data_IF_574312633864
#
_entry.id   IF_574312633864
#
_cell.length_a   1.000
_cell.length_b   1.000
_cell.length_c   1.000
_cell.angle_alpha   90.00
_cell.angle_beta   90.00
_cell.angle_gamma   90.00
#
_symmetry.space_group_name_H-M   'P 1'
#
loop_
_entity.id
_entity.type
_entity.pdbx_description
1 polymer ?
#
# COMPACT_ATOMS: atom_id res chain seq x y z
N UNK A 1 1.58 64.93 -0.09
CA UNK A 1 2.58 63.77 -0.66
C UNK A 1 3.04 62.91 0.02
N UNK A 2 2.80 61.77 -0.10
CA UNK A 2 2.98 60.97 1.27
C UNK A 2 3.57 60.00 0.14
N UNK A 3 5.32 60.62 1.46
CA UNK A 3 6.14 59.72 1.36
C UNK A 3 6.29 58.29 2.00
N UNK A 4 5.75 57.21 1.70
CA UNK A 4 5.79 55.92 2.59
C UNK A 4 6.09 55.09 1.73
N UNK A 5 7.45 54.50 1.01
CA UNK A 5 7.45 53.12 1.05
C UNK A 5 8.59 52.69 1.81
N UNK A 6 8.28 52.13 2.60
CA UNK A 6 8.83 51.23 3.55
C UNK A 6 8.83 50.19 2.98
N UNK A 7 10.23 49.68 2.01
CA UNK A 7 10.13 48.10 1.82
C UNK A 7 10.05 47.32 2.48
N UNK A 8 9.38 46.59 2.61
CA UNK A 8 9.11 45.44 3.11
C UNK A 8 10.31 44.21 3.26
N UNK A 9 11.26 44.92 3.78
CA UNK A 9 12.25 43.47 3.95
C UNK A 9 12.08 42.78 5.33
N UNK A 10 11.07 41.75 4.89
CA UNK A 10 10.53 40.99 6.23
C UNK A 10 11.80 39.82 5.90
N UNK A 11 12.78 39.71 6.95
CA UNK A 11 13.09 39.56 7.37
C UNK A 11 13.53 37.74 6.77
N UNK A 12 14.60 37.70 5.69
CA UNK A 12 14.92 36.13 5.45
C UNK A 12 15.29 35.22 6.89
N UNK A 13 15.84 36.04 7.89
CA UNK A 13 15.96 35.07 9.06
C UNK A 13 14.57 34.74 9.58
N UNK A 14 13.63 35.25 9.40
CA UNK A 14 12.42 34.98 10.44
C UNK A 14 11.77 33.65 9.10
N UNK A 15 11.94 33.82 7.96
CA UNK A 15 11.39 32.62 7.42
C UNK A 15 11.84 31.61 7.56
N UNK A 16 13.85 31.84 7.47
CA UNK A 16 14.10 29.92 8.04
C UNK A 16 14.12 29.60 9.39
N UNK A 17 13.80 30.60 10.17
CA UNK A 17 13.55 30.26 11.54
C UNK A 17 12.13 29.42 11.52
N UNK A 18 11.01 30.17 11.14
CA UNK A 18 9.74 29.58 10.77
C UNK A 18 9.79 27.93 10.31
N UNK A 19 11.00 27.97 9.47
CA UNK A 19 10.71 26.64 8.58
C UNK A 19 11.84 25.86 9.57
N UNK A 20 12.20 25.92 9.64
CA UNK A 20 13.71 25.10 10.78
C UNK A 20 12.50 24.67 12.04
N UNK A 21 11.66 25.51 12.76
CA UNK A 21 10.62 25.38 13.87
C UNK A 21 9.71 23.90 13.60
N UNK A 22 9.19 24.31 12.17
CA UNK A 22 8.37 23.47 11.76
C UNK A 22 8.59 21.58 11.10
N UNK A 23 9.35 22.23 10.94
CA UNK A 23 10.78 21.01 10.48
C UNK A 23 11.50 19.98 11.86
N UNK A 24 11.33 20.66 13.08
CA UNK A 24 11.49 20.28 14.29
C UNK A 24 10.66 19.69 15.49
N UNK A 25 9.22 20.53 15.28
CA UNK A 25 8.09 20.23 15.01
C UNK A 25 7.51 18.65 14.47
N UNK A 26 7.73 18.41 13.33
CA UNK A 26 7.53 17.41 12.79
C UNK A 26 8.41 16.23 13.31
N UNK A 27 10.07 16.39 13.21
CA UNK A 27 10.51 15.49 13.53
C UNK A 27 10.63 15.12 15.20
N UNK A 28 10.35 15.72 15.81
CA UNK A 28 9.66 15.69 17.31
C UNK A 28 8.67 14.60 17.36
N UNK A 29 7.82 14.27 16.26
CA UNK A 29 6.66 13.74 16.17
C UNK A 29 7.06 12.20 16.12
N UNK A 30 8.12 11.87 15.29
CA UNK A 30 8.80 10.95 14.45
C UNK A 30 9.84 10.47 14.99
N UNK A 31 10.32 10.77 15.73
CA UNK A 31 12.01 10.53 16.17
C UNK A 31 11.92 9.12 17.01
N UNK A 32 10.84 9.38 17.99
CA UNK A 32 10.99 7.65 18.75
C UNK A 32 10.03 6.83 18.28
N UNK A 33 9.61 6.75 17.32
CA UNK A 33 9.48 5.71 16.42
C UNK A 33 10.93 5.16 15.20
N UNK A 34 11.67 6.07 15.34
CA UNK A 34 13.12 5.77 14.28
C UNK A 34 13.69 4.61 14.48
N UNK A 35 13.34 3.48 13.54
CA UNK A 35 14.44 1.97 13.64
C UNK A 35 14.08 1.03 14.29
N UNK A 36 14.52 -0.39 14.50
CA UNK A 36 14.08 -1.28 15.16
C UNK A 36 13.24 -1.01 17.01
N UNK A 37 14.30 -0.69 17.38
CA UNK A 37 14.02 -0.22 19.09
C UNK A 37 13.51 1.20 18.95
N UNK A 38 12.39 1.52 17.91
CA UNK A 38 11.89 3.00 17.81
C UNK A 38 10.37 2.45 18.85
N UNK A 39 10.01 3.27 19.44
CA UNK A 39 8.81 3.22 20.00
C UNK A 39 7.54 3.60 19.56
N UNK A 40 6.34 2.85 19.50
CA UNK A 40 5.34 3.32 19.01
C UNK A 40 4.55 4.26 19.71
N UNK A 41 4.21 4.96 18.76
CA UNK A 41 3.60 6.58 19.15
C UNK A 41 2.32 6.01 19.24
N UNK A 42 1.32 6.85 19.81
CA UNK A 42 0.00 6.92 20.63
C UNK A 42 -0.63 7.82 19.95
N UNK A 43 -0.96 7.89 19.15
CA UNK A 43 -1.99 9.15 18.50
C UNK A 43 -3.65 9.56 18.50
N UNK A 44 -3.87 10.63 18.99
CA UNK A 44 -4.55 11.01 19.54
C UNK A 44 -5.76 11.51 18.75
N UNK A 45 -6.91 11.32 18.08
CA UNK A 45 -7.92 10.85 19.03
C UNK A 45 -8.31 9.60 18.99
N UNK A 46 -7.72 8.56 17.80
CA UNK A 46 -8.81 7.04 17.00
C UNK A 46 -7.81 6.08 18.13
N UNK A 47 -6.80 6.77 19.29
CA UNK A 47 -6.27 5.68 19.92
C UNK A 47 -5.35 4.29 19.12
N UNK A 48 -4.75 4.65 18.02
CA UNK A 48 -3.98 3.80 17.26
C UNK A 48 -2.72 4.02 18.00
N UNK A 49 -2.37 2.95 17.90
CA UNK A 49 -0.68 2.11 18.31
C UNK A 49 0.13 2.50 16.80
N UNK A 50 0.71 3.30 16.37
CA UNK A 50 1.63 3.09 15.24
C UNK A 50 3.35 3.08 15.04
N UNK A 51 4.24 2.79 14.99
CA UNK A 51 5.78 3.36 14.19
C UNK A 51 5.68 3.49 12.69
N UNK A 52 4.28 4.07 12.05
CA UNK A 52 4.43 4.39 10.36
C UNK A 52 4.89 5.99 10.49
N UNK A 53 6.16 6.57 9.83
CA UNK A 53 6.05 7.75 10.04
C UNK A 53 4.56 8.73 9.38
N UNK A 54 4.75 7.78 8.27
CA UNK A 54 3.44 8.43 6.89
C UNK A 54 2.33 8.37 8.15
N UNK A 55 2.13 7.42 9.10
CA UNK A 55 0.72 7.31 10.37
C UNK A 55 0.68 8.34 10.82
N UNK A 56 1.65 8.30 11.43
CA UNK A 56 1.54 9.62 12.74
C UNK A 56 1.04 10.95 12.24
N UNK A 57 2.28 11.16 11.07
CA UNK A 57 1.84 12.04 10.69
C UNK A 57 0.16 12.47 10.22
N UNK A 58 -0.27 11.82 9.43
CA UNK A 58 -1.64 11.46 8.64
C UNK A 58 -2.57 11.37 9.94
N UNK A 59 -2.41 10.71 10.94
CA UNK A 59 -3.20 10.89 12.35
C UNK A 59 -2.82 12.69 13.22
N UNK A 60 -2.27 13.04 13.36
CA UNK A 60 -1.64 14.32 14.21
C UNK A 60 -2.30 15.34 13.16
N UNK A 61 -2.06 15.01 11.81
CA UNK A 61 -2.90 16.17 10.69
C UNK A 61 -3.90 15.94 10.08
N UNK A 62 -5.02 15.50 10.50
CA UNK A 62 -6.16 14.80 9.75
C UNK A 62 -6.28 15.93 8.79
N UNK A 63 -6.57 16.87 8.34
CA UNK A 63 -6.25 18.23 7.56
C UNK A 63 -5.21 18.67 7.18
N UNK A 64 -4.84 19.38 5.94
CA UNK A 64 -4.24 20.21 5.42
C UNK A 64 -3.72 20.84 6.48
N UNK A 65 -2.57 21.58 6.86
CA UNK A 65 -2.45 22.94 8.45
C UNK A 65 -2.81 24.04 7.10
N UNK A 66 -2.88 25.46 7.88
CA UNK A 66 -2.87 26.50 7.31
C UNK A 66 -1.34 26.89 6.84
N UNK A 67 -0.85 26.50 7.96
CA UNK A 67 0.48 27.42 7.75
C UNK A 67 1.51 26.75 6.39
N UNK A 68 1.56 26.92 5.31
CA UNK A 68 2.68 26.41 3.79
C UNK A 68 3.17 26.24 3.82
N UNK A 69 4.54 26.08 5.58
CA UNK A 69 5.52 25.20 5.40
C UNK A 69 5.46 23.80 5.62
N UNK A 70 5.07 23.99 6.56
CA UNK A 70 4.22 22.89 7.75
C UNK A 70 3.34 21.64 6.06
N UNK A 71 2.41 22.45 5.71
CA UNK A 71 2.22 21.88 4.38
C UNK A 71 2.49 21.42 3.29
N UNK A 72 3.75 21.98 3.17
CA UNK A 72 4.71 21.58 1.92
C UNK A 72 5.84 20.25 2.42
N UNK A 73 6.43 19.87 3.68
CA UNK A 73 7.00 19.33 4.00
C UNK A 73 5.88 18.24 4.47
N UNK A 74 4.85 18.28 4.62
CA UNK A 74 4.01 17.05 4.68
C UNK A 74 3.45 16.62 3.60
N UNK A 75 3.10 17.34 2.38
CA UNK A 75 2.76 16.88 1.12
C UNK A 75 4.13 16.00 0.96
N UNK A 76 5.29 16.71 0.52
CA UNK A 76 6.62 15.89 0.76
C UNK A 76 6.76 14.22 1.02
N UNK A 77 6.22 13.98 2.37
CA UNK A 77 6.68 13.59 3.55
C UNK A 77 4.95 12.03 2.50
N UNK A 78 4.23 12.71 2.31
CA UNK A 78 2.96 11.89 1.73
C UNK A 78 3.69 11.53 0.36
N UNK A 79 4.24 12.27 -0.63
CA UNK A 79 4.09 11.95 -1.72
C UNK A 79 5.08 10.73 -2.07
N UNK A 80 6.57 11.40 -0.77
CA UNK A 80 7.43 10.21 -0.78
C UNK A 80 6.71 8.55 -0.47
N UNK A 81 5.86 8.70 0.81
CA UNK A 81 5.11 7.76 0.88
C UNK A 81 4.29 6.63 -0.07
N UNK A 82 3.45 7.27 -1.01
CA UNK A 82 2.94 7.27 -2.02
C UNK A 82 3.85 6.17 -2.82
N UNK A 83 4.73 6.61 -3.55
CA UNK A 83 5.98 6.55 -4.45
C UNK A 83 6.95 5.39 -3.35
N UNK A 84 7.39 5.57 -2.19
CA UNK A 84 8.28 4.38 -1.68
C UNK A 84 7.77 3.76 -0.67
N UNK A 85 6.78 3.73 -0.59
CA UNK A 85 5.78 3.04 0.71
C UNK A 85 6.55 3.24 2.03
N UNK A 86 8.32 3.60 2.25
CA UNK A 86 8.82 3.69 3.11
C UNK A 86 10.03 5.20 3.57
N UNK A 87 10.46 5.34 4.43
CA UNK A 87 11.59 6.43 4.34
C UNK A 87 11.04 7.51 5.01
N UNK A 88 9.88 8.01 5.52
CA UNK A 88 9.52 8.92 5.86
C UNK A 88 9.93 9.69 7.10
N UNK A 89 10.44 8.79 8.15
CA UNK A 89 10.67 9.50 9.11
C UNK A 89 12.39 9.78 9.06
N UNK A 90 13.37 9.23 8.23
CA UNK A 90 14.60 9.27 7.77
C UNK A 90 14.74 10.52 6.47
N UNK A 91 13.43 10.81 5.98
CA UNK A 91 12.97 11.90 5.19
C UNK A 91 13.62 13.80 6.27
N UNK A 92 12.57 13.19 6.62
CA UNK A 92 12.11 14.61 7.79
C UNK A 92 13.50 14.81 8.67
N UNK A 93 13.85 13.57 9.13
CA UNK A 93 15.09 14.05 9.96
C UNK A 93 16.38 14.17 9.44
N UNK A 94 16.18 14.30 7.94
CA UNK A 94 17.70 14.51 7.18
C UNK A 94 17.13 16.02 6.58
N UNK A 95 15.99 16.14 6.10
CA UNK A 95 15.35 17.63 6.05
C UNK A 95 15.86 18.38 7.58
N UNK A 96 15.26 18.14 8.34
CA UNK A 96 15.87 19.25 9.32
C UNK A 96 16.99 18.95 9.39
N UNK A 97 18.00 18.24 9.64
CA UNK A 97 19.57 18.35 9.51
C UNK A 97 19.82 19.08 8.68
N UNK A 98 19.54 19.51 7.06
CA UNK A 98 19.63 20.41 6.30
C UNK A 98 19.51 21.92 6.73
N UNK A 99 18.64 21.81 7.01
CA UNK A 99 18.31 22.87 7.55
C UNK A 99 18.60 23.92 8.89
N UNK A 100 18.70 22.79 10.05
CA UNK A 100 19.86 23.53 11.37
C UNK A 100 21.13 23.83 10.44
N UNK A 101 21.69 23.39 9.19
CA UNK A 101 23.15 23.96 8.72
C UNK A 101 22.92 25.09 7.85
N UNK A 102 21.54 25.60 7.07
CA UNK A 102 21.58 26.80 6.60
C UNK A 102 21.14 27.86 8.14
N UNK A 103 20.58 27.38 8.72
CA UNK A 103 20.46 28.41 10.02
C UNK A 103 21.63 28.66 10.63
N UNK A 104 22.36 28.32 10.83
CA UNK A 104 23.79 28.42 11.15
C UNK A 104 24.70 29.58 10.15
N UNK A 105 24.78 28.74 8.76
CA UNK A 105 25.41 29.53 8.06
C UNK A 105 24.83 31.05 7.39
N UNK A 106 23.70 31.13 8.40
CA UNK A 106 23.07 32.53 7.72
C UNK A 106 23.29 32.62 6.34
N UNK A 107 23.04 31.97 5.06
CA UNK A 107 23.58 32.25 3.80
C UNK A 107 23.23 31.34 2.91
N UNK A 108 21.70 31.53 2.65
CA UNK A 108 20.57 31.05 2.07
C UNK A 108 21.31 30.57 0.38
N UNK A 109 21.37 31.46 -0.24
CA UNK A 109 21.81 31.34 -1.67
C UNK A 109 23.52 30.25 -1.86
N UNK A 110 24.29 30.49 -0.80
CA UNK A 110 25.53 29.66 -0.17
C UNK A 110 24.87 27.79 -0.59
N UNK A 111 23.98 27.95 0.14
CA UNK A 111 23.30 26.55 0.44
C UNK A 111 22.69 25.84 -0.39
N UNK A 112 21.77 26.88 -1.48
CA UNK A 112 21.03 25.77 -2.65
C UNK A 112 21.98 25.35 -3.55
N UNK A 113 23.05 26.47 -3.74
CA UNK A 113 24.34 25.70 -4.42
C UNK A 113 24.63 24.38 -3.93
N UNK A 114 25.76 24.85 -2.72
CA UNK A 114 25.81 23.01 -1.81
C UNK A 114 25.27 22.30 -1.76
N UNK A 115 23.49 22.35 -1.90
CA UNK A 115 22.87 21.42 -1.94
C UNK A 115 23.05 20.37 -3.20
N UNK A 116 22.81 21.56 -4.32
CA UNK A 116 23.12 21.05 -5.68
C UNK A 116 24.25 20.59 -5.74
N UNK A 117 25.36 20.82 -5.50
CA UNK A 117 26.68 20.29 -5.91
C UNK A 117 26.82 18.61 -4.86
N UNK A 118 26.18 18.78 -3.72
CA UNK A 118 26.01 17.55 -2.96
C UNK A 118 25.04 16.79 -3.74
N UNK A 119 23.94 17.29 -3.83
CA UNK A 119 23.33 16.06 -5.43
C UNK A 119 23.66 15.51 -6.27
N UNK A 120 24.52 16.46 -6.74
CA UNK A 120 25.40 16.03 -7.96
C UNK A 120 26.37 14.91 -7.42
N UNK A 121 26.94 14.90 -6.48
CA UNK A 121 27.85 14.15 -5.77
C UNK A 121 27.19 12.98 -4.97
N UNK A 122 25.98 12.95 -4.61
CA UNK A 122 24.96 11.83 -4.22
C UNK A 122 24.76 10.82 -5.71
N UNK A 123 24.67 11.21 -6.50
CA UNK A 123 24.34 10.91 -7.66
C UNK A 123 25.44 10.01 -8.49
N UNK A 124 26.93 10.37 -8.55
CA UNK A 124 27.75 10.03 -8.48
C UNK A 124 27.95 9.10 -7.72
N UNK A 125 28.23 9.38 -6.54
CA UNK A 125 28.13 8.22 -5.27
C UNK A 125 27.34 7.13 -5.66
N UNK A 126 26.26 6.76 -6.29
CA UNK A 126 25.02 6.47 -6.43
C UNK A 126 25.74 5.05 -7.40
N UNK A 127 26.12 6.12 -8.73
CA UNK A 127 26.18 5.15 -9.83
C UNK A 127 27.36 4.78 -10.24
N UNK A 128 28.34 4.90 -8.77
CA UNK A 128 29.70 4.26 -9.07
C UNK A 128 29.76 3.04 -7.71
N UNK A 129 28.75 3.16 -6.85
CA UNK A 129 28.50 2.26 -5.36
C UNK A 129 28.33 1.00 -6.08
N UNK A 130 29.16 0.10 -6.04
CA UNK A 130 28.61 -1.70 -6.49
C UNK A 130 27.50 -2.06 -5.91
N UNK A 131 26.39 -2.23 -6.52
CA UNK A 131 25.04 -2.37 -5.33
C UNK A 131 25.13 -4.37 -6.57
N UNK A 132 24.36 -4.87 -5.66
CA UNK A 132 23.72 -6.47 -5.59
C UNK A 132 22.72 -5.83 -6.99
N UNK A 133 22.38 -5.58 -8.07
CA UNK A 133 21.87 -5.72 -8.93
C UNK A 133 20.55 -6.62 -8.88
N UNK A 134 20.68 -7.81 -8.37
CA UNK A 134 20.23 -9.36 -8.42
C UNK A 134 19.32 -9.40 -7.03
N UNK A 135 17.98 -9.01 -7.29
CA UNK A 135 17.16 -9.83 -5.74
C UNK A 135 17.22 -11.22 -6.22
N UNK A 136 18.13 -11.52 -5.32
CA UNK A 136 18.00 -12.89 -4.78
C UNK A 136 16.90 -13.23 -3.98
N UNK A 137 16.11 -14.33 -3.22
CA UNK A 137 15.38 -14.48 -2.32
C UNK A 137 16.19 -14.10 -1.38
N UNK A 138 17.67 -14.46 -0.70
CA UNK A 138 18.04 -13.74 0.14
C UNK A 138 18.08 -12.63 0.71
N UNK A 139 18.00 -11.78 -0.36
CA UNK A 139 18.63 -9.53 -0.34
C UNK A 139 16.37 -9.77 -0.24
N UNK A 140 15.71 -10.34 -1.08
CA UNK A 140 14.43 -10.28 -0.76
C UNK A 140 13.55 -10.38 0.56
N UNK A 141 14.57 -11.97 1.32
CA UNK A 141 13.59 -11.98 2.52
C UNK A 141 14.20 -11.08 3.74
N UNK A 142 15.63 -9.95 3.58
CA UNK A 142 16.17 -9.73 4.46
C UNK A 142 15.74 -8.19 4.31
N UNK A 143 15.51 -7.01 3.18
CA UNK A 143 14.46 -6.53 2.71
C UNK A 143 13.46 -6.94 3.54
N UNK A 144 13.08 -7.26 3.19
CA UNK A 144 11.27 -7.69 3.77
C UNK A 144 11.15 -7.59 5.43
N UNK A 145 12.27 -8.42 5.72
CA UNK A 145 12.37 -8.70 6.97
C UNK A 145 13.04 -7.15 8.08
N UNK A 146 13.59 -6.36 7.57
CA UNK A 146 14.38 -5.05 8.00
C UNK A 146 13.07 -4.44 7.63
N UNK A 147 12.14 -4.36 6.94
CA UNK A 147 10.90 -3.25 6.81
C UNK A 147 10.02 -3.58 8.43
N UNK A 148 9.69 -4.84 8.21
CA UNK A 148 8.71 -4.98 9.18
C UNK A 148 9.18 -5.07 10.59
N UNK A 149 10.76 -5.64 11.13
CA UNK A 149 11.21 -5.18 11.87
C UNK A 149 11.44 -3.69 12.40
N UNK A 150 11.42 -2.68 11.88
CA UNK A 150 11.41 -1.31 12.28
C UNK A 150 9.48 -0.88 12.80
N UNK A 151 9.04 -1.71 12.23
CA UNK A 151 7.63 -1.48 12.28
C UNK A 151 6.95 -1.99 13.49
N UNK A 152 6.95 -2.96 14.01
CA UNK A 152 6.67 -4.23 14.81
C UNK A 152 7.50 -5.18 15.46
N UNK A 153 6.53 -5.62 16.87
CA UNK A 153 7.60 -6.64 17.61
C UNK A 153 8.12 -7.60 16.85
N UNK A 154 8.91 -8.61 17.33
CA UNK A 154 9.51 -9.53 16.22
C UNK A 154 8.81 -10.51 16.25
N UNK A 155 7.85 -11.10 17.13
CA UNK A 155 6.48 -12.47 16.78
C UNK A 155 5.76 -11.37 15.40
N UNK A 156 5.16 -10.43 15.42
CA UNK A 156 5.00 -9.87 14.11
C UNK A 156 5.31 -9.65 13.22
N UNK A 157 6.55 -9.04 13.25
CA UNK A 157 7.32 -9.05 12.36
C UNK A 157 7.65 -10.11 11.32
N UNK A 158 8.34 -11.23 11.96
CA UNK A 158 8.15 -12.95 11.76
C UNK A 158 7.62 -13.23 10.96
N UNK A 159 6.00 -12.98 11.48
CA UNK A 159 5.17 -13.74 11.05
C UNK A 159 4.82 -13.10 9.24
N UNK A 160 4.96 -11.66 9.45
CA UNK A 160 4.28 -10.36 7.97
C UNK A 160 5.65 -10.87 7.28
N UNK A 161 6.86 -11.04 7.95
CA UNK A 161 8.01 -11.09 6.82
C UNK A 161 7.83 -12.74 6.24
N UNK A 162 7.75 -13.28 6.58
CA UNK A 162 7.70 -14.86 6.26
C UNK A 162 6.06 -15.15 4.69
N UNK A 163 5.31 -13.71 5.42
CA UNK A 163 3.74 -14.42 4.50
C UNK A 163 3.66 -13.24 3.32
N UNK A 164 4.85 -12.32 2.85
CA UNK A 164 5.14 -11.38 2.45
C UNK A 164 5.69 -12.32 1.08
N UNK A 165 6.82 -12.59 2.08
CA UNK A 165 7.96 -13.40 0.94
C UNK A 165 7.38 -14.59 0.26
N UNK A 166 6.35 -15.29 1.06
CA UNK A 166 6.02 -16.49 0.21
C UNK A 166 4.82 -15.83 -0.98
N UNK A 167 4.39 -14.79 -0.61
CA UNK A 167 3.28 -14.03 -1.78
C UNK A 167 4.12 -13.61 -2.49
N UNK A 168 5.18 -12.92 -2.23
CA UNK A 168 5.82 -11.85 -3.37
C UNK A 168 6.42 -13.10 -4.19
N UNK A 169 7.29 -14.34 -3.64
CA UNK A 169 7.96 -15.32 -4.75
C UNK A 169 7.12 -16.15 -5.51
N UNK A 170 6.28 -16.04 -5.16
CA UNK A 170 4.90 -16.84 -5.88
C UNK A 170 4.08 -16.12 -7.53
N UNK A 171 4.70 -14.70 -7.18
CA UNK A 171 4.75 -13.41 -8.69
C UNK A 171 5.78 -13.68 -9.37
N UNK A 172 5.62 -14.07 -10.66
CA UNK A 172 6.59 -14.29 -11.50
C UNK A 172 7.17 -12.90 -12.13
N UNK A 173 6.90 -11.41 -12.19
CA UNK A 173 7.59 -10.53 -13.00
C UNK A 173 6.81 -9.10 -11.55
N UNK A 174 7.28 -8.74 -12.23
CA UNK A 174 7.18 -6.60 -11.56
C UNK A 174 5.56 -6.51 -12.05
N UNK A 175 5.41 -6.81 -13.23
CA UNK A 175 4.13 -6.41 -13.32
C UNK A 175 2.73 -7.39 -13.05
N UNK A 176 3.41 -8.21 -11.30
CA UNK A 176 2.11 -8.94 -11.06
C UNK A 176 2.46 -8.40 -9.61
N UNK A 177 2.94 -7.38 -9.34
CA UNK A 177 3.33 -7.24 -7.98
C UNK A 177 2.40 -5.87 -8.40
N UNK A 178 2.73 -4.88 -9.16
CA UNK A 178 1.69 -3.58 -9.71
C UNK A 178 0.54 -3.67 -9.76
N UNK A 179 0.13 -5.22 -10.38
CA UNK A 179 -1.13 -5.07 -10.29
C UNK A 179 -1.69 -5.88 -9.01
N UNK A 180 -1.08 -6.46 -8.23
CA UNK A 180 -1.37 -6.69 -6.84
C UNK A 180 -1.49 -5.65 -5.55
N UNK A 181 -0.49 -4.60 -5.94
CA UNK A 181 -0.87 -2.88 -5.45
C UNK A 181 -2.12 -2.77 -5.60
N UNK A 182 -2.66 -2.49 -6.81
CA UNK A 182 -3.70 -2.07 -7.31
C UNK A 182 -4.87 -2.75 -6.93
N UNK A 183 -5.12 -4.11 -6.89
CA UNK A 183 -5.94 -5.06 -6.03
C UNK A 183 -5.73 -4.86 -4.86
N UNK A 184 -5.17 -4.70 -4.29
CA UNK A 184 -4.66 -5.34 -2.86
C UNK A 184 -5.93 -5.42 -1.68
N UNK A 185 -6.82 -4.31 -1.75
CA UNK A 185 -8.31 -4.62 -0.94
C UNK A 185 -8.98 -5.73 -1.31
N UNK A 186 -9.18 -6.50 -2.49
CA UNK A 186 -9.49 -7.91 -2.81
C UNK A 186 -8.68 -9.20 -2.75
N UNK A 187 -7.21 -8.67 -2.65
CA UNK A 187 -6.43 -9.59 -2.60
C UNK A 187 -5.66 -9.97 -0.37
N UNK A 188 -6.34 -8.88 -0.14
CA UNK A 188 -5.75 -9.13 1.47
C UNK A 188 -6.69 -9.01 2.12
N UNK A 189 -7.63 -10.11 2.75
CA UNK A 189 -8.65 -10.61 3.74
C UNK A 189 -7.93 -10.24 4.90
N UNK A 190 -8.86 -9.44 5.24
CA UNK A 190 -8.78 -9.08 6.85
C UNK A 190 -9.71 -9.81 7.71
N UNK A 191 -9.25 -10.80 8.85
CA UNK A 191 -10.06 -11.39 10.05
C UNK A 191 -9.64 -10.90 11.09
N UNK A 192 -10.55 -10.31 12.20
CA UNK A 192 -10.49 -9.85 13.66
C UNK A 192 -10.35 -10.93 14.89
N UNK A 193 -10.17 -10.86 15.69
CA UNK A 193 -10.33 -11.52 16.79
C UNK A 193 -9.18 -13.05 16.85
N UNK A 194 -8.36 -12.51 16.01
CA UNK A 194 -7.33 -13.86 15.52
C UNK A 194 -6.03 -13.73 16.04
N UNK A 195 -5.10 -14.49 16.42
CA UNK A 195 -3.57 -14.30 16.37
C UNK A 195 -3.03 -14.08 15.26
N UNK A 196 -2.18 -13.32 14.79
CA UNK A 196 -1.37 -13.40 13.68
C UNK A 196 -0.91 -14.42 13.14
N UNK A 197 -0.11 -14.98 13.75
CA UNK A 197 0.52 -16.50 13.61
C UNK A 197 -0.43 -17.41 13.22
N UNK A 198 -1.61 -17.22 12.95
CA UNK A 198 -2.75 -17.82 11.85
C UNK A 198 -3.45 -17.30 10.52
N UNK A 199 -2.31 -16.15 10.49
CA UNK A 199 -2.78 -15.81 8.92
C UNK A 199 -1.64 -16.62 7.86
N UNK A 200 -2.28 -16.94 6.84
CA UNK A 200 -1.59 -17.32 5.62
C UNK A 200 -1.92 -17.03 4.35
N UNK A 201 -1.02 -17.54 3.51
CA UNK A 201 -0.92 -16.91 1.73
C UNK A 201 -1.51 -18.22 1.47
N UNK A 202 -3.00 -18.02 0.72
CA UNK A 202 -3.37 -19.21 0.21
C UNK A 202 -3.88 -19.27 -1.63
N UNK A 203 -4.13 -20.22 -2.25
CA UNK A 203 -4.34 -20.28 -3.71
C UNK A 203 -5.48 -20.48 -3.68
N UNK A 204 -6.24 -19.64 -4.58
CA UNK A 204 -7.61 -19.06 -4.26
C UNK A 204 -7.44 -17.64 -4.19
N UNK A 205 -9.37 -17.37 -4.28
CA UNK A 205 -10.25 -16.27 -4.04
C UNK A 205 -11.34 -16.69 -2.99
N UNK A 206 -10.99 -15.35 -1.97
CA UNK A 206 -12.63 -15.76 -1.33
C UNK A 206 -13.50 -14.85 -1.75
N UNK A 207 -14.36 -15.04 -1.94
CA UNK A 207 -15.81 -14.10 -2.04
C UNK A 207 -16.80 -13.88 -1.22
N UNK A 208 -16.54 -12.71 -0.83
CA UNK A 208 -17.39 -11.65 0.14
C UNK A 208 -18.58 -11.17 -0.27
N UNK A 209 -19.58 -12.09 -0.09
CA UNK A 209 -20.82 -12.03 -0.51
C UNK A 209 -21.85 -12.82 0.62
N UNK A 210 -23.23 -12.18 0.01
CA UNK A 210 -24.35 -12.89 1.05
C UNK A 210 -24.39 -13.73 0.23
N UNK A 211 -24.88 -15.50 1.14
CA UNK A 211 -25.62 -16.69 0.57
C UNK A 211 -26.55 -17.11 1.71
N UNK A 212 -27.92 -17.00 1.23
CA UNK A 212 -28.97 -18.05 1.92
C UNK A 212 -28.29 -19.18 2.18
N UNK A 213 -27.56 -20.28 1.92
CA UNK A 213 -27.46 -21.35 1.88
C UNK A 213 -25.71 -21.79 1.85
N UNK A 214 -25.57 -22.91 2.20
CA UNK A 214 -24.18 -23.88 1.81
C UNK A 214 -24.26 -24.23 0.88
N UNK A 215 -22.95 -24.08 -0.14
CA UNK A 215 -23.12 -24.84 -1.52
C UNK A 215 -23.10 -26.51 -0.71
N UNK A 216 -23.19 -27.62 -2.05
CA UNK A 216 -23.67 -29.16 -1.71
C UNK A 216 -22.05 -29.70 -1.50
N UNK A 217 -21.96 -30.02 -0.38
CA UNK A 217 -19.92 -29.88 0.13
C UNK A 217 -19.81 -31.49 -0.81
N UNK A 218 -20.94 -32.06 -1.74
CA UNK A 218 -20.82 -33.79 -2.16
C UNK A 218 -19.97 -33.24 -3.57
N UNK A 219 -20.24 -32.24 -4.29
CA UNK A 219 -19.10 -32.47 -5.01
C UNK A 219 -17.96 -31.20 -5.54
N UNK A 220 -17.68 -30.28 -4.84
CA UNK A 220 -16.21 -29.92 -4.89
C UNK A 220 -16.02 -29.05 -5.59
N UNK A 221 -16.82 -29.39 -6.90
CA UNK A 221 -16.51 -28.44 -8.11
C UNK A 221 -17.90 -27.58 -8.32
N UNK A 222 -18.05 -26.50 -8.92
CA UNK A 222 -18.60 -26.04 -9.56
C UNK A 222 -18.90 -24.87 -10.60
N UNK A 223 -19.40 -25.22 -12.14
CA UNK A 223 -19.47 -24.03 -12.72
C UNK A 223 -20.04 -22.26 -12.39
N UNK A 224 -19.03 -22.11 -12.66
CA UNK A 224 -19.17 -20.25 -12.33
C UNK A 224 -20.08 -19.12 -13.71
N UNK A 225 -20.76 -19.11 -12.81
CA UNK A 225 -21.42 -17.73 -14.23
C UNK A 225 -21.27 -16.57 -13.25
N UNK A 226 -21.48 -15.17 -14.01
CA UNK A 226 -21.45 -13.67 -13.46
C UNK A 226 -22.42 -13.51 -14.15
N UNK A 227 -23.72 -12.72 -12.90
CA UNK A 227 -24.59 -11.85 -13.74
C UNK A 227 -24.03 -10.22 -12.54
N UNK A 228 -23.53 -9.76 -14.23
CA UNK A 228 -23.60 -8.11 -13.71
C UNK A 228 -25.10 -7.09 -14.05
N UNK A 229 -25.22 -6.88 -13.08
CA UNK A 229 -25.99 -5.43 -13.52
C UNK A 229 -25.58 -3.92 -13.39
N UNK A 230 -25.44 -3.52 -14.21
CA UNK A 230 -24.71 -2.24 -14.98
C UNK A 230 -25.71 -1.24 -13.41
N UNK A 231 -24.29 -0.22 -13.27
CA UNK A 231 -24.68 0.35 -11.78
C UNK A 231 -26.00 1.82 -12.63
N UNK A 232 -25.91 2.25 -13.90
CA UNK A 232 -26.58 3.15 -14.51
C UNK A 232 -27.98 3.33 -15.31
N UNK A 233 -28.79 1.88 -14.85
CA UNK A 233 -29.78 1.65 -15.13
C UNK A 233 -30.48 1.44 -13.27
N UNK A 234 -31.22 2.70 -13.34
CA UNK A 234 -32.39 2.29 -11.97
C UNK A 234 -33.79 1.71 -12.19
N UNK A 235 -33.89 0.74 -11.70
CA UNK A 235 -35.39 0.24 -11.95
C UNK A 235 -35.81 0.55 -10.81
N UNK A 236 -37.10 0.85 -10.84
CA UNK A 236 -37.57 0.66 -9.72
C UNK A 236 -37.28 -0.93 -8.98
N UNK A 237 -37.09 -0.80 -7.27
CA UNK A 237 -37.22 -1.82 -6.86
C UNK A 237 -38.12 -3.40 -7.17
N UNK A 238 -39.18 -3.19 -7.75
CA UNK A 238 -39.80 -4.26 -8.34
C UNK A 238 -39.37 -4.46 -9.65
N UNK A 239 -39.03 -3.36 -10.51
CA UNK A 239 -38.75 -3.41 -12.05
C UNK A 239 -37.06 -4.73 -12.05
N UNK A 240 -36.42 -4.63 -10.89
CA UNK A 240 -35.44 -5.76 -10.60
C UNK A 240 -35.80 -7.45 -10.15
N UNK A 241 -37.25 -7.58 -9.79
CA UNK A 241 -37.19 -8.59 -9.71
C UNK A 241 -38.18 -9.09 -10.97
N UNK A 242 -38.49 -8.14 -11.62
CA UNK A 242 -39.23 -8.83 -12.93
C UNK A 242 -38.20 -9.27 -14.00
N UNK A 243 -37.04 -7.91 -13.76
CA UNK A 243 -35.89 -8.29 -14.97
C UNK A 243 -35.23 -9.38 -14.58
N UNK A 244 -34.85 -9.76 -13.30
CA UNK A 244 -33.91 -10.81 -12.72
C UNK A 244 -35.03 -12.47 -13.10
N UNK A 245 -36.01 -11.99 -12.81
CA UNK A 245 -37.15 -13.60 -13.23
C UNK A 245 -37.19 -13.54 -14.69
N UNK A 246 -37.08 -12.34 -15.57
CA UNK A 246 -37.47 -12.32 -16.91
C UNK A 246 -36.23 -12.41 -17.44
N UNK A 247 -35.04 -12.38 -17.34
CA UNK A 247 -33.28 -12.65 -17.70
C UNK A 247 -32.91 -14.18 -17.08
N UNK A 248 -33.52 -14.62 -15.85
CA UNK A 248 -33.45 -16.32 -15.57
C UNK A 248 -34.71 -16.67 -16.34
N UNK A 249 -35.69 -16.36 -17.14
CA UNK A 249 -36.49 -17.14 -18.01
C UNK A 249 -35.71 -17.15 -19.10
N UNK A 250 -35.56 -15.71 -19.85
CA UNK A 250 -35.10 -15.70 -21.10
C UNK A 250 -33.74 -16.24 -21.44
N UNK A 251 -32.43 -16.10 -20.62
CA UNK A 251 -31.57 -16.59 -20.36
C UNK A 251 -31.47 -17.84 -20.20
N UNK A 252 -31.98 -18.41 -18.77
CA UNK A 252 -31.64 -19.39 -19.02
C UNK A 252 -32.57 -20.72 -19.56
N UNK A 253 -33.42 -20.53 -20.06
CA UNK A 253 -34.09 -21.78 -21.02
C UNK A 253 -33.06 -21.84 -22.42
N UNK A 254 -31.98 -20.48 -22.66
CA UNK A 254 -30.99 -20.99 -23.51
C UNK A 254 -30.11 -21.74 -23.09
N UNK A 255 -29.61 -22.66 -24.35
CA UNK A 255 -28.93 -23.77 -23.67
C UNK A 255 -27.49 -23.36 -22.95
N UNK A 256 -27.43 -22.34 -22.71
CA UNK A 256 -25.96 -21.55 -22.19
C UNK A 256 -26.08 -21.55 -20.93
N UNK A 257 -26.95 -22.02 -19.89
CA UNK A 257 -27.46 -21.96 -18.75
C UNK A 257 -27.36 -23.17 -18.10
N UNK A 258 -27.77 -24.31 -18.70
CA UNK A 258 -28.15 -25.75 -17.75
C UNK A 258 -26.95 -26.20 -17.14
N UNK A 259 -25.58 -26.03 -17.78
CA UNK A 259 -24.95 -26.59 -16.50
C UNK A 259 -24.10 -25.60 -15.78
N UNK A 260 -25.02 -24.35 -15.27
CA UNK A 260 -24.48 -23.39 -14.09
C UNK A 260 -24.83 -24.08 -13.02
N UNK A 261 -23.92 -24.04 -12.07
CA UNK A 261 -24.17 -24.59 -10.51
C UNK A 261 -23.87 -23.52 -9.66
N UNK A 262 -23.74 -22.44 -9.97
CA UNK A 262 -22.98 -21.05 -9.30
C UNK A 262 -23.47 -19.88 -9.94
N UNK A 263 -24.09 -18.88 -9.28
CA UNK A 263 -24.49 -17.48 -10.06
C UNK A 263 -23.85 -16.16 -8.83
N UNK A 264 -22.89 -15.35 -9.37
CA UNK A 264 -22.65 -14.21 -8.78
C UNK A 264 -23.40 -13.43 -9.04
N UNK A 265 -24.01 -12.18 -8.26
CA UNK A 265 -25.01 -11.18 -8.90
C UNK A 265 -24.28 -10.19 -7.93
N UNK A 266 -23.62 -9.08 -8.27
CA UNK A 266 -23.20 -7.42 -8.09
C UNK A 266 -24.22 -7.30 -7.53
N UNK A 267 -23.97 -5.90 -6.52
CA UNK A 267 -24.52 -4.77 -6.48
C UNK A 267 -26.25 -4.86 -5.67
N UNK A 268 -26.71 -6.37 -5.84
CA UNK A 268 -28.16 -6.73 -5.73
C UNK A 268 -28.05 -7.31 -4.79
N UNK A 269 -29.10 -7.17 -3.26
CA UNK A 269 -29.63 -8.14 -2.57
C UNK A 269 -30.38 -8.98 -2.96
N UNK A 270 -30.83 -10.33 -3.75
CA UNK A 270 -31.56 -11.12 -4.19
C UNK A 270 -32.52 -11.06 -2.35
N UNK A 271 -34.36 -11.04 -3.54
CA UNK A 271 -35.30 -11.72 -2.46
C UNK A 271 -35.70 -13.22 -2.49
N UNK A 272 -35.89 -13.30 -1.35
CA UNK A 272 -36.32 -14.74 -0.83
C UNK A 272 -37.00 -15.53 -1.79
N UNK A 273 -37.46 -14.86 -2.63
CA UNK A 273 -38.25 -15.63 -4.09
C UNK A 273 -37.71 -15.53 -5.45
N UNK A 274 -36.95 -14.91 -5.31
CA UNK A 274 -35.52 -15.09 -6.66
C UNK A 274 -34.65 -16.46 -6.15
N UNK A 275 -34.38 -15.95 -4.96
CA UNK A 275 -33.57 -17.39 -4.21
C UNK A 275 -34.38 -18.83 -4.47
N UNK A 276 -35.38 -18.67 -4.05
CA UNK A 276 -36.39 -20.00 -4.07
C UNK A 276 -36.32 -20.33 -5.54
N UNK A 277 -36.18 -19.66 -6.08
CA UNK A 277 -36.24 -20.09 -7.85
C UNK A 277 -34.79 -20.72 -8.35
N UNK A 278 -34.21 -20.29 -8.03
CA UNK A 278 -32.79 -20.37 -7.90
C UNK A 278 -32.60 -21.47 -7.75
N UNK A 279 -32.70 -22.08 -6.34
CA UNK A 279 -32.63 -23.37 -5.53
C UNK A 279 -33.54 -24.51 -6.28
N UNK A 280 -34.76 -23.95 -6.61
CA UNK A 280 -35.47 -25.25 -7.81
C UNK A 280 -34.66 -25.83 -8.48
N UNK A 281 -33.95 -24.95 -9.39
CA UNK A 281 -33.09 -25.25 -10.40
C UNK A 281 -32.15 -25.46 -10.15
N UNK A 282 -31.55 -25.84 -8.84
CA UNK A 282 -29.95 -26.46 -8.36
C UNK A 282 -28.90 -24.99 -8.78
N UNK A 283 -29.34 -24.07 -8.99
CA UNK A 283 -28.50 -22.81 -9.34
C UNK A 283 -28.29 -22.08 -7.55
N UNK A 284 -26.93 -22.14 -7.39
CA UNK A 284 -26.70 -21.46 -5.76
C UNK A 284 -26.44 -20.07 -6.03
N UNK A 285 -26.84 -18.56 -5.79
CA UNK A 285 -26.82 -17.44 -6.01
C UNK A 285 -25.89 -17.35 -4.70
N UNK A 286 -24.86 -16.20 -4.90
CA UNK A 286 -23.71 -15.50 -4.29
C UNK A 286 -24.09 -13.92 -4.59
N UNK A 287 -25.11 -13.09 -3.69
CA UNK A 287 -25.37 -11.81 -4.14
C UNK A 287 -24.91 -11.01 -3.35
N UNK A 288 -24.75 -9.68 -3.31
CA UNK A 288 -23.99 -8.31 -2.84
C UNK A 288 -22.31 -8.59 -3.00
N UNK A 289 -21.38 -9.15 -3.87
CA UNK A 289 -20.32 -9.00 -4.56
C UNK A 289 -20.20 -8.32 -5.17
N UNK A 290 -19.23 -7.82 -4.72
CA UNK A 290 -18.78 -6.21 -5.29
C UNK A 290 -18.16 -6.21 -6.56
N UNK A 291 -18.05 -5.53 -7.34
CA UNK A 291 -17.71 -5.50 -8.76
C UNK A 291 -16.18 -5.44 -9.06
N UNK A 292 -15.17 -5.11 -8.14
CA UNK A 292 -13.97 -5.27 -8.13
C UNK A 292 -13.87 -6.66 -7.83
N UNK A 293 -14.25 -7.45 -7.03
CA UNK A 293 -13.55 -8.99 -7.22
C UNK A 293 -13.75 -9.78 -7.99
N UNK A 294 -15.43 -9.10 -8.71
CA UNK A 294 -15.81 -9.85 -9.98
C UNK A 294 -14.60 -9.73 -11.03
N UNK A 295 -14.75 -8.19 -11.36
CA UNK A 295 -14.20 -7.92 -12.29
C UNK A 295 -11.92 -8.48 -12.27
N UNK A 296 -11.48 -8.57 -10.58
CA UNK A 296 -10.61 -9.01 -10.83
C UNK A 296 -10.58 -10.78 -11.25
N UNK A 297 -11.55 -11.46 -10.79
CA UNK A 297 -11.47 -13.19 -11.05
C UNK A 297 -11.85 -12.84 -12.52
N UNK A 298 -12.35 -11.87 -13.65
CA UNK A 298 -12.28 -11.94 -14.79
C UNK A 298 -10.65 -11.57 -15.30
N UNK A 299 -10.10 -10.61 -15.29
CA UNK A 299 -9.11 -9.82 -15.37
C UNK A 299 -7.74 -11.36 -15.50
N UNK A 300 -8.04 -11.97 -13.93
CA UNK A 300 -6.95 -13.03 -13.92
C UNK A 300 -6.64 -14.18 -14.75
N UNK A 301 -7.39 -14.09 -15.77
CA UNK A 301 -7.12 -15.26 -16.90
C UNK A 301 -7.88 -16.76 -16.59
N UNK A 302 -8.72 -16.94 -15.53
CA UNK A 302 -8.77 -18.32 -14.83
C UNK A 302 -10.42 -18.40 -14.82
N UNK A 303 -11.48 -17.83 -14.73
CA UNK A 303 -12.37 -17.71 -14.68
C UNK A 303 -13.56 -17.25 -16.08
N UNK A 304 -13.23 -17.92 -17.63
CA UNK A 304 -14.60 -17.51 -17.89
C UNK A 304 -15.70 -18.13 -17.63
N UNK A 305 -16.66 -17.28 -18.34
CA UNK A 305 -18.57 -17.99 -18.06
C UNK A 305 -17.68 -19.71 -18.39
N UNK A 306 -18.45 -20.44 -17.35
CA UNK A 306 -18.69 -22.26 -17.51
C UNK A 306 -17.30 -22.54 -17.16
N UNK A 307 -16.40 -21.76 -16.20
CA UNK A 307 -15.41 -22.64 -15.67
C UNK A 307 -15.70 -23.42 -14.57
N UNK A 308 -14.88 -24.42 -14.51
CA UNK A 308 -15.27 -25.52 -13.45
C UNK A 308 -14.27 -24.99 -12.42
N UNK A 309 -14.23 -24.84 -11.20
CA UNK A 309 -13.79 -24.67 -10.35
C UNK A 309 -13.97 -25.18 -8.92
N UNK A 310 -12.80 -25.39 -8.41
CA UNK A 310 -13.10 -26.60 -7.07
C UNK A 310 -13.47 -25.29 -5.69
N UNK A 311 -13.92 -25.44 -5.42
CA UNK A 311 -14.76 -24.44 -3.51
C UNK A 311 -14.69 -25.18 -2.68
N UNK A 312 -14.73 -24.46 -1.57
CA UNK A 312 -14.63 -25.02 0.14
C UNK A 312 -15.04 -23.55 1.06
N UNK A 313 -15.54 -24.06 1.95
CA UNK A 313 -15.80 -23.20 2.88
C UNK A 313 -14.87 -22.57 4.36
N UNK A 314 -14.39 -21.23 4.20
CA UNK A 314 -13.28 -20.62 5.31
C UNK A 314 -14.34 -20.19 6.10
N UNK A 315 -14.88 -20.64 7.56
CA UNK A 315 -15.58 -20.39 8.35
C UNK A 315 -16.85 -19.95 7.60
N UNK A 316 -17.91 -18.79 7.25
CA UNK A 316 -18.81 -18.47 6.62
C UNK A 316 -18.71 -18.26 5.04
N UNK A 317 -17.38 -18.09 4.71
CA UNK A 317 -17.03 -17.32 3.34
C UNK A 317 -16.97 -18.61 2.20
N UNK A 318 -17.39 -18.06 1.16
CA UNK A 318 -16.61 -18.76 0.04
C UNK A 318 -15.71 -18.68 -0.39
N UNK A 319 -14.59 -19.98 -0.78
CA UNK A 319 -13.21 -20.12 -1.49
C UNK A 319 -13.73 -20.35 -2.67
N UNK A 320 -12.84 -20.07 -3.47
CA UNK A 320 -12.43 -20.95 -4.75
C UNK A 320 -11.33 -20.74 -5.15
N UNK A 321 -11.06 -22.12 -5.32
CA UNK A 321 -9.83 -22.74 -5.53
C UNK A 321 -9.24 -22.25 -7.07
N UNK A 322 -8.30 -21.14 -7.39
CA UNK A 322 -7.78 -20.60 -8.33
C UNK A 322 -6.55 -21.25 -8.79
N UNK A 323 -5.95 -20.90 -10.06
CA UNK A 323 -4.43 -21.19 -10.09
C UNK A 323 -3.98 -19.97 -10.57
N UNK A 324 -2.74 -19.70 -10.24
CA UNK A 324 -2.19 -18.49 -9.82
C UNK A 324 -2.69 -17.38 -9.64
N UNK A 325 -4.11 -17.25 -8.54
CA UNK A 325 -4.76 -16.35 -7.88
C UNK A 325 -4.10 -17.15 -6.20
N UNK A 326 -3.72 -15.72 -5.89
CA UNK A 326 -3.14 -16.01 -4.69
C UNK A 326 -3.55 -14.59 -3.32
N UNK A 327 -4.25 -15.05 -2.24
CA UNK A 327 -5.14 -14.48 -1.32
C UNK A 327 -4.21 -14.21 -0.02
N UNK A 328 -3.75 -13.13 0.37
CA UNK A 328 -3.19 -12.75 2.16
C UNK A 328 -4.69 -13.13 2.78
N UNK A 329 -4.64 -14.06 3.42
CA UNK A 329 -5.69 -14.29 4.89
C UNK A 329 -5.09 -13.48 5.99
N UNK A 330 -5.36 -12.15 6.38
CA UNK A 330 -4.53 -11.84 7.42
C UNK A 330 -5.20 -11.31 8.85
N UNK A 331 -4.85 -11.94 9.37
CA UNK A 331 -5.37 -12.07 10.73
C UNK A 331 -4.73 -11.44 11.81
N UNK A 332 -5.80 -10.71 12.62
CA UNK A 332 -4.85 -10.10 14.09
C UNK A 332 -6.14 -9.89 15.28
N UNK A 333 -5.63 -9.14 16.29
CA UNK A 333 -6.49 -9.67 17.46
C UNK A 333 -7.35 -8.70 17.91
N UNK A 334 -7.78 -7.38 16.62
CA UNK A 334 -8.47 -6.44 16.48
C UNK A 334 -8.42 -5.87 15.33
N UNK A 335 -9.12 -4.69 14.57
CA UNK A 335 -9.52 -4.53 13.22
C UNK A 335 -8.58 -3.49 13.07
N UNK A 336 -8.27 -2.88 14.17
CA UNK A 336 -7.20 -1.49 14.38
C UNK A 336 -5.69 -2.11 14.11
N UNK A 337 -5.34 -3.00 14.56
CA UNK A 337 -3.82 -3.95 14.63
C UNK A 337 -4.31 -5.42 13.12
N UNK A 338 -5.30 -5.52 12.70
CA UNK A 338 -5.82 -5.98 11.54
C UNK A 338 -5.35 -4.76 9.94
N UNK A 339 -5.97 -3.71 10.40
CA UNK A 339 -5.81 -2.38 9.48
C UNK A 339 -4.20 -2.22 9.15
N UNK A 340 -3.64 -2.08 10.44
CA UNK A 340 -2.18 -1.50 10.51
C UNK A 340 -1.07 -2.68 9.87
N UNK A 341 -1.76 -4.07 10.03
CA UNK A 341 -0.34 -4.84 9.54
C UNK A 341 -0.80 -4.82 7.76
N UNK A 342 -2.23 -4.78 7.77
CA UNK A 342 -2.90 -4.82 6.06
C UNK A 342 -2.26 -3.18 5.53
N UNK A 343 -2.18 -2.35 5.82
CA UNK A 343 -1.27 -1.48 5.60
C UNK A 343 -0.05 -1.13 5.27
N UNK A 344 0.80 -1.78 6.21
CA UNK A 344 2.04 -1.98 6.16
C UNK A 344 2.28 -2.97 5.07
N UNK A 345 1.75 -4.24 5.21
CA UNK A 345 2.08 -5.27 3.96
C UNK A 345 1.79 -4.30 2.15
N UNK A 346 0.92 -3.87 2.33
CA UNK A 346 0.86 -2.73 0.77
C UNK A 346 2.22 -2.18 0.73
N UNK A 347 2.50 -0.97 1.58
CA UNK A 347 3.72 -0.61 2.02
C UNK A 347 4.65 -1.09 1.35
N UNK A 348 4.98 -2.46 2.05
CA UNK A 348 6.06 -3.33 1.74
C UNK A 348 6.47 -3.49 0.00
N UNK A 349 5.00 -3.79 -0.22
CA UNK A 349 5.05 -4.26 -1.28
C UNK A 349 5.01 -2.61 -2.84
N UNK A 350 4.92 -1.90 -2.09
CA UNK A 350 5.46 -0.13 -3.12
C UNK A 350 6.66 -0.38 -2.72
N UNK A 351 7.63 -0.48 -1.64
CA UNK A 351 8.80 -0.56 -1.47
C UNK A 351 9.41 -1.09 -2.65
N UNK A 352 8.57 -2.68 -2.53
CA UNK A 352 9.33 -3.48 -3.51
C UNK A 352 9.40 -3.26 -4.77
N UNK A 353 8.19 -2.68 -5.17
CA UNK A 353 7.87 -1.83 -6.44
C UNK A 353 9.02 -0.96 -7.04
N UNK A 354 9.12 -0.19 -6.00
CA UNK A 354 10.18 0.76 -6.30
C UNK A 354 11.56 0.28 -6.78
N UNK A 355 11.97 -0.97 -5.35
CA UNK A 355 13.12 -1.57 -5.83
C UNK A 355 12.88 -1.94 -7.22
N UNK A 356 12.24 -3.01 -7.31
CA UNK A 356 12.10 -3.26 -8.90
C UNK A 356 11.78 -2.50 -10.33
N UNK A 357 11.41 -1.36 -10.21
CA UNK A 357 11.52 -0.63 -11.24
C UNK A 357 12.52 0.13 -11.62
N UNK A 358 13.29 0.70 -10.86
CA UNK A 358 15.06 1.44 -10.86
C UNK A 358 15.94 0.59 -10.94
N UNK A 359 15.93 -0.56 -11.27
CA UNK A 359 17.11 -1.51 -10.91
C UNK A 359 17.53 -1.40 -9.73
N UNK A 360 17.26 -1.53 -8.71
CA UNK A 360 17.41 -0.43 -7.68
C UNK A 360 18.62 -1.23 -7.16
N UNK A 361 19.76 -0.64 -6.93
CA UNK A 361 20.92 -1.04 -5.82
C UNK A 361 20.35 -1.85 -4.19
N UNK A 362 20.93 -2.32 -3.70
CA UNK A 362 19.94 -2.78 -2.44
C UNK A 362 21.80 -2.42 -1.43
N UNK A 363 21.65 -1.34 -0.64
CA UNK A 363 22.40 -0.75 0.14
C UNK A 363 22.37 -1.42 1.73
N UNK A 364 23.60 -1.35 2.29
CA UNK A 364 23.89 -2.13 3.88
C UNK A 364 22.76 -0.98 4.54
N UNK A 365 22.06 -1.39 5.53
CA UNK A 365 21.16 -0.82 6.35
C UNK A 365 21.82 0.09 7.44
N UNK A 366 21.03 0.29 8.63
CA UNK A 366 21.56 0.13 9.76
C UNK A 366 22.73 2.08 9.79
N UNK A 367 22.74 3.05 8.67
CA UNK A 367 23.32 4.16 9.21
C UNK A 367 24.82 3.82 8.09
N UNK A 368 24.97 2.32 8.19
CA UNK A 368 26.64 2.04 6.87
C UNK A 368 26.67 2.59 5.63
N UNK A 369 25.28 2.76 4.88
CA UNK A 369 25.49 3.39 3.76
C UNK A 369 25.60 5.02 3.90
N UNK A 370 25.03 5.79 5.28
CA UNK A 370 25.21 7.29 5.18
C UNK A 370 26.65 6.97 5.13
N UNK A 371 26.91 6.60 6.45
CA UNK A 371 28.51 6.58 6.85
C UNK A 371 29.77 6.84 5.90
N UNK A 372 29.04 5.65 4.66
CA UNK A 372 30.65 5.65 3.75
C UNK A 372 29.87 6.71 2.68
N UNK A 373 28.78 7.09 2.53
CA UNK A 373 28.61 8.27 1.80
C UNK A 373 29.14 9.27 2.49
N UNK A 374 29.51 9.72 3.65
CA UNK A 374 29.98 11.05 4.11
C UNK A 374 31.47 11.04 3.59
N UNK A 375 32.24 9.38 3.88
CA UNK A 375 33.68 9.18 3.74
C UNK A 375 33.72 9.65 2.62
N UNK A 376 33.32 9.32 1.41
CA UNK A 376 33.08 8.93 0.16
C UNK A 376 33.17 10.72 -0.43
N UNK A 377 32.56 11.20 -0.05
CA UNK A 377 31.86 12.88 -0.24
C UNK A 377 33.08 13.78 0.28
N UNK A 378 33.57 13.45 1.79
CA UNK A 378 35.15 14.02 2.38
C UNK A 378 36.07 13.72 1.42
N UNK A 379 36.52 12.57 1.20
CA UNK A 379 37.71 12.22 0.01
C UNK A 379 37.78 12.93 -1.28
N UNK A 380 35.91 12.99 -2.03
CA UNK A 380 36.42 13.73 -3.14
C UNK A 380 36.48 15.19 -3.18
N UNK A 381 35.97 15.76 -2.13
CA UNK A 381 36.26 16.84 -2.05
C UNK A 381 37.36 17.46 -1.33
N UNK A 382 38.48 16.81 -1.05
CA UNK A 382 39.02 17.01 -0.70
C UNK A 382 40.50 16.47 -1.94
N UNK A 383 40.28 15.95 -2.95
CA UNK A 383 41.15 15.67 -3.89
C UNK A 383 40.22 16.76 -5.07
N UNK A 384 39.31 16.85 -5.36
CA UNK A 384 38.94 18.19 -6.35
C UNK A 384 38.85 19.22 -5.44
N UNK A 385 39.67 20.32 -5.77
CA UNK A 385 39.21 21.74 -5.31
C UNK A 385 38.34 22.03 -6.48
N UNK A 386 36.94 22.03 -6.13
CA UNK A 386 35.67 22.17 -6.74
C UNK A 386 35.80 23.84 -7.11
N UNK A 387 36.40 23.96 -8.41
CA UNK A 387 36.51 25.41 -9.28
C UNK A 387 35.16 25.31 -9.78
N UNK A 388 34.08 25.61 -8.47
CA UNK A 388 32.88 26.08 -9.21
C UNK A 388 32.48 27.72 -10.14
N UNK A 389 32.71 26.86 -11.58
CA UNK A 389 32.30 28.31 -12.40
C UNK A 389 31.33 28.72 -12.40
N UNK A 390 30.65 29.65 -11.91
CA UNK A 390 29.80 30.38 -11.49
C UNK A 390 29.20 30.41 -13.53
N UNK A 391 28.11 30.40 -13.54
CA UNK A 391 27.19 31.15 -14.81
C UNK A 391 27.00 32.81 -14.38
N UNK A 392 27.46 33.19 -15.68
CA UNK A 392 27.78 34.81 -15.60
C UNK A 392 26.18 34.91 -15.68
N UNK A 393 26.33 36.31 -14.66
CA UNK A 393 25.32 36.77 -14.32
C UNK A 393 24.21 38.01 -15.10
#
# INVERSE_FOLDING_TARGET
MIRARGTVVHNKEWVVGRVLQASEELVQLVSDAVGPDGRAVLAHPLTTLTRSGAHILNLTFPSTPTDTTLSLLLRSASELHESAGDGVKSFLILVNALLKQVAIKNNGYGLLNELSVLQTLLCSVMSTTKCTCVLTNEVLSGVIATFFSTRFAPTVSAVLSRLVFLWVTKLKNVSEIYRYINNFSSLCIKFNSFPVTSSSVQDGFLIKGLSVRKLPTSENKCFLKVYYQPLDSSPDVGDIETDIIDIIKVDIDSSDYLDCNVLFVTNVVLEERAMFLLNFKNIFAIHGVTVDSIKFLFEHNSVKDGVVVEYHYINEFLWISLQNVSQLLLKGPSATFTKDYSDSVLDCLKMLMFSFKDKSCTVNAGGHFELALVKKIFSESQSKAFTVRMPPV
#
